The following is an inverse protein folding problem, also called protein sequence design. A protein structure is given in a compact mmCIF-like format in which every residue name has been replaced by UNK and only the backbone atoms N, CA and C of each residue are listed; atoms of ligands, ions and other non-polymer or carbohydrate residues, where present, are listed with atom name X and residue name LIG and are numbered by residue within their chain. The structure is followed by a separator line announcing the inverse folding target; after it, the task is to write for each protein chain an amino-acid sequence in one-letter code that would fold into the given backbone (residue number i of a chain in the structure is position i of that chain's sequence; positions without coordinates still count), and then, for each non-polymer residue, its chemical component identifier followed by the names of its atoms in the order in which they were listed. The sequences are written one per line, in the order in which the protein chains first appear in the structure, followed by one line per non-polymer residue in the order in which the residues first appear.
data_IF_944812623196
#
_entry.id   IF_944812623196
#
_cell.length_a   1.000
_cell.length_b   1.000
_cell.length_c   1.000
_cell.angle_alpha   90.00
_cell.angle_beta   90.00
_cell.angle_gamma   90.00
#
_symmetry.space_group_name_H-M   'P 1'
#
loop_
_entity.id
_entity.type
_entity.pdbx_description
1 polymer ?
#
# COMPACT_ATOMS: atom_id res chain seq x y z
N UNK A 1 23.16 -12.59 -14.53
CA UNK A 1 22.33 -11.57 -14.02
C UNK A 1 22.01 -10.32 -14.78
N UNK A 2 21.21 -10.06 -15.12
CA UNK A 2 20.95 -9.10 -16.44
C UNK A 2 20.41 -7.80 -15.91
N UNK A 3 20.89 -6.71 -15.00
CA UNK A 3 20.42 -5.57 -14.19
C UNK A 3 20.06 -4.56 -15.20
N UNK A 4 20.45 -4.47 -16.49
CA UNK A 4 20.30 -3.68 -17.43
C UNK A 4 18.75 -4.01 -17.89
N UNK A 5 17.77 -4.46 -17.61
CA UNK A 5 16.51 -4.78 -18.37
C UNK A 5 15.62 -4.27 -16.90
N UNK A 6 15.77 -4.76 -16.04
CA UNK A 6 15.43 -3.96 -14.40
C UNK A 6 15.34 -2.87 -14.92
N UNK A 7 16.38 -2.12 -15.08
CA UNK A 7 16.42 -0.33 -14.87
C UNK A 7 15.66 0.51 -16.09
N UNK A 8 15.25 -0.75 -17.10
CA UNK A 8 14.47 0.26 -18.56
C UNK A 8 12.96 -0.14 -18.56
N UNK A 9 13.07 -0.54 -17.62
CA UNK A 9 11.28 -1.53 -17.26
C UNK A 9 10.57 -0.70 -16.05
N UNK A 10 11.56 -0.40 -15.08
CA UNK A 10 11.28 0.68 -14.08
C UNK A 10 10.22 1.16 -14.28
N UNK A 11 10.54 2.71 -14.91
CA UNK A 11 9.70 3.80 -14.29
C UNK A 11 7.99 3.65 -15.18
N UNK A 12 7.63 2.91 -15.90
CA UNK A 12 6.36 2.46 -16.31
C UNK A 12 6.00 1.79 -15.38
N UNK A 13 6.91 0.56 -15.02
CA UNK A 13 6.28 -0.24 -14.21
C UNK A 13 5.71 0.08 -12.82
N UNK A 14 6.77 1.10 -12.33
CA UNK A 14 7.04 2.21 -10.67
C UNK A 14 5.47 2.59 -11.49
N UNK A 15 5.13 3.50 -11.93
CA UNK A 15 3.65 4.32 -12.31
C UNK A 15 2.31 3.61 -11.97
N UNK A 16 2.41 2.36 -12.51
CA UNK A 16 1.35 1.54 -12.84
C UNK A 16 1.32 0.66 -11.16
N UNK A 17 2.73 0.62 -10.33
CA UNK A 17 1.98 -0.38 -9.13
C UNK A 17 1.88 1.10 -8.13
N UNK A 18 2.75 2.28 -8.07
CA UNK A 18 1.90 3.58 -7.32
C UNK A 18 0.26 3.73 -7.61
N UNK A 19 -0.08 3.52 -8.99
CA UNK A 19 -2.03 3.04 -9.17
C UNK A 19 -2.27 2.31 -8.58
N UNK A 20 -1.95 1.16 -8.68
CA UNK A 20 -2.29 -0.24 -8.38
C UNK A 20 -1.84 -0.20 -6.35
N UNK A 21 -0.82 0.39 -5.56
CA UNK A 21 -1.20 0.46 -4.24
C UNK A 21 -2.35 1.74 -4.05
N UNK A 22 -1.87 2.76 -4.94
CA UNK A 22 -3.31 4.02 -4.53
C UNK A 22 -4.65 3.18 -4.58
N UNK A 23 -4.93 2.63 -5.46
CA UNK A 23 -6.25 1.43 -5.73
C UNK A 23 -6.34 0.45 -4.45
N UNK A 24 -5.77 -0.09 -4.06
CA UNK A 24 -4.92 -1.00 -2.98
C UNK A 24 -5.82 -0.49 -1.96
N UNK A 25 -4.87 0.81 -1.63
CA UNK A 25 -5.11 1.52 -0.17
C UNK A 25 -6.66 2.00 -0.53
N UNK A 26 -6.59 2.67 -1.59
CA UNK A 26 -8.50 3.09 -1.32
C UNK A 26 -9.58 1.94 -0.98
N UNK A 27 -9.03 0.62 -1.76
CA UNK A 27 -9.84 -0.68 -0.87
C UNK A 27 -9.90 -0.96 0.86
N UNK A 28 -9.02 -0.19 1.01
CA UNK A 28 -8.64 -0.45 2.44
C UNK A 28 -9.12 1.00 3.17
N UNK A 29 -10.05 1.86 2.71
CA UNK A 29 -10.37 3.32 3.16
C UNK A 29 -9.39 3.98 3.64
N UNK A 30 -8.42 4.14 2.89
CA UNK A 30 -6.93 4.99 3.30
C UNK A 30 -6.99 5.90 1.34
N UNK A 31 -7.41 6.76 1.70
CA UNK A 31 -7.31 7.59 0.44
C UNK A 31 -7.17 9.14 0.66
N UNK A 32 -6.74 9.90 -0.62
CA UNK A 32 -5.94 11.14 -0.49
C UNK A 32 -7.72 11.60 0.29
N UNK A 33 -8.25 11.57 0.31
CA UNK A 33 -9.64 12.53 1.23
C UNK A 33 -9.50 12.50 2.62
N UNK A 34 -9.26 11.11 2.95
CA UNK A 34 -9.44 10.59 4.32
C UNK A 34 -8.75 9.46 4.61
N UNK A 35 -9.18 8.57 6.43
CA UNK A 35 -8.80 7.55 6.32
C UNK A 35 -10.32 7.09 6.96
N UNK A 36 -10.77 5.97 6.43
CA UNK A 36 -11.61 5.12 7.39
C UNK A 36 -11.31 4.61 8.26
N UNK A 37 -12.16 4.62 9.48
CA UNK A 37 -12.38 3.96 10.49
C UNK A 37 -12.18 2.15 10.44
N UNK A 38 -11.16 1.64 10.82
CA UNK A 38 -11.11 0.27 10.95
C UNK A 38 -11.60 -0.30 12.51
N UNK A 39 -12.74 -1.19 12.13
CA UNK A 39 -13.37 -1.83 13.43
C UNK A 39 -12.77 -3.22 13.56
N UNK A 40 -12.34 -3.60 14.26
CA UNK A 40 -11.77 -4.77 14.39
C UNK A 40 -12.48 -5.40 15.68
N UNK A 41 -13.04 -6.70 14.60
CA UNK A 41 -13.81 -7.52 15.75
C UNK A 41 -13.47 -8.96 15.23
N UNK A 42 -12.98 -9.38 16.56
CA UNK A 42 -12.08 -10.57 16.55
C UNK A 42 -11.57 -11.23 15.66
N UNK A 43 -11.42 -12.05 14.82
CA UNK A 43 -10.52 -12.41 13.50
C UNK A 43 -10.63 -12.00 12.76
N UNK A 44 -11.51 -10.59 12.51
CA UNK A 44 -12.02 -9.73 11.17
C UNK A 44 -12.19 -8.66 11.45
N UNK A 45 -10.97 -7.54 10.53
CA UNK A 45 -11.21 -5.90 11.07
C UNK A 45 -11.83 -5.65 9.55
N UNK A 46 -12.90 -4.78 9.97
CA UNK A 46 -13.91 -4.14 9.20
C UNK A 46 -13.57 -3.12 8.81
N UNK A 47 -13.47 -2.68 7.92
CA UNK A 47 -13.35 -1.25 7.20
C UNK A 47 -14.33 -0.74 6.12
N UNK A 48 -14.49 0.71 6.34
CA UNK A 48 -15.98 0.73 6.01
C UNK A 48 -17.10 -0.25 5.29
N UNK A 49 -17.41 -0.59 4.53
CA UNK A 49 -18.29 -1.78 4.31
C UNK A 49 -17.49 -3.32 3.85
N UNK A 50 -16.22 -2.87 4.15
CA UNK A 50 -15.27 -4.69 3.43
C UNK A 50 -14.94 -5.21 4.96
N UNK A 51 -14.88 -6.42 4.89
CA UNK A 51 -14.47 -7.25 6.26
C UNK A 51 -12.73 -8.34 5.69
N UNK A 52 -12.05 -7.64 6.07
CA UNK A 52 -10.59 -7.79 6.03
C UNK A 52 -10.63 -8.84 6.76
N UNK A 53 -9.36 -10.35 6.73
CA UNK A 53 -8.41 -11.01 7.69
C UNK A 53 -7.83 -10.29 8.86
N UNK A 54 -7.70 -10.23 9.68
CA UNK A 54 -6.80 -9.42 11.04
C UNK A 54 -5.45 -9.57 11.07
N UNK A 55 -5.28 -10.24 9.88
CA UNK A 55 -3.32 -10.84 9.49
C UNK A 55 -3.37 -9.17 8.85
N UNK A 56 -4.34 -8.46 8.09
CA UNK A 56 -4.34 -7.10 7.46
C UNK A 56 -3.95 -5.87 8.22
N UNK A 57 -4.17 -5.97 9.29
CA UNK A 57 -4.93 -5.12 10.42
C UNK A 57 -2.96 -4.34 10.82
N UNK A 58 -2.23 -4.87 11.14
CA UNK A 58 -0.87 -4.17 11.31
C UNK A 58 -0.31 -3.87 9.96
N UNK A 59 -0.71 -3.86 8.82
CA UNK A 59 0.21 -3.80 7.60
C UNK A 59 -0.61 -2.29 7.13
N UNK A 60 -2.42 -2.50 7.48
CA UNK A 60 -3.04 -0.96 7.40
C UNK A 60 -2.32 -0.07 8.30
N UNK A 61 -2.54 -0.49 9.76
CA UNK A 61 -1.97 0.53 10.42
C UNK A 61 -0.63 1.06 10.17
N UNK A 62 0.44 0.48 9.74
CA UNK A 62 1.65 0.57 9.29
C UNK A 62 1.51 1.75 8.16
N UNK A 63 0.62 1.89 7.33
CA UNK A 63 0.20 2.26 5.76
C UNK A 63 -0.71 3.41 6.64
N UNK A 64 -1.39 3.68 7.21
CA UNK A 64 -1.84 4.95 7.94
C UNK A 64 -0.86 5.73 8.61
N UNK A 65 0.29 5.22 9.25
CA UNK A 65 0.71 5.68 9.95
C UNK A 65 2.13 6.60 9.03
N UNK A 66 2.24 5.59 8.28
CA UNK A 66 2.99 6.59 6.99
C UNK A 66 2.27 7.85 6.17
N UNK A 67 0.89 7.34 6.34
CA UNK A 67 -0.16 8.74 5.24
C UNK A 67 0.24 9.81 6.64
N UNK A 68 -0.12 9.68 7.34
CA UNK A 68 0.16 10.62 8.74
C UNK A 68 0.98 11.44 8.83
N UNK A 69 2.11 10.54 8.85
CA UNK A 69 3.58 11.35 9.10
C UNK A 69 4.07 12.18 7.92
N UNK A 70 3.80 11.62 6.72
CA UNK A 70 4.68 12.36 5.42
C UNK A 70 3.42 12.28 4.21
N UNK A 71 2.07 11.95 4.53
CA UNK A 71 1.18 12.46 3.57
C UNK A 71 0.93 10.94 2.32
N UNK A 72 -0.30 10.85 2.11
CA UNK A 72 -0.91 10.18 1.30
C UNK A 72 -0.32 9.54 0.45
N UNK A 73 0.44 10.65 -0.82
CA UNK A 73 1.15 10.33 -2.19
C UNK A 73 2.63 9.92 -1.46
N UNK A 74 2.97 10.55 -0.74
CA UNK A 74 4.61 10.15 -0.43
C UNK A 74 4.41 8.84 0.28
N UNK A 75 3.12 8.61 1.25
CA UNK A 75 3.47 7.01 1.74
C UNK A 75 3.09 5.77 0.26
N UNK A 76 2.27 6.43 -0.40
CA UNK A 76 1.99 5.59 -1.68
C UNK A 76 3.11 5.14 -2.09
N UNK A 77 3.84 5.94 -2.83
CA UNK A 77 5.19 5.90 -3.36
C UNK A 77 6.02 5.31 -2.66
N UNK A 78 6.37 5.25 -1.18
CA UNK A 78 7.48 4.40 -0.61
C UNK A 78 6.91 3.01 -0.52
N UNK A 79 5.17 3.06 -0.25
CA UNK A 79 5.05 1.68 -0.26
C UNK A 79 5.47 0.94 -1.74
N UNK A 80 4.56 1.73 -2.36
CA UNK A 80 5.42 0.96 -3.83
C UNK A 80 7.30 0.56 -4.15
N UNK A 81 7.84 1.47 -3.13
CA UNK A 81 9.55 1.54 -3.37
C UNK A 81 9.90 -0.02 -2.66
N UNK A 82 9.07 0.49 -1.53
CA UNK A 82 9.19 -1.10 -0.58
C UNK A 82 9.27 -2.42 -1.07
N UNK A 83 7.81 -2.54 -1.70
CA UNK A 83 7.19 -3.54 -2.79
C UNK A 83 8.09 -3.77 -3.80
N UNK A 84 8.21 -2.91 -4.36
CA UNK A 84 9.55 -3.23 -5.71
C UNK A 84 10.72 -3.59 -5.43
N UNK A 85 11.33 -3.25 -4.04
CA UNK A 85 12.61 -4.09 -3.37
C UNK A 85 12.63 -5.42 -3.38
N UNK A 86 11.27 -5.53 -2.23
CA UNK A 86 11.23 -6.83 -2.30
C UNK A 86 10.66 -7.77 -3.28
N UNK A 87 10.31 -7.32 -4.37
CA UNK A 87 9.89 -8.37 -5.47
C UNK A 87 12.10 -8.25 -6.36
N UNK A 88 12.31 -7.23 -6.28
CA UNK A 88 13.72 -7.42 -6.72
C UNK A 88 14.80 -8.34 -6.12
N UNK A 89 14.29 -8.26 -4.87
CA UNK A 89 15.41 -9.17 -3.93
C UNK A 89 14.94 -10.58 -3.63
N UNK A 90 13.59 -11.22 -4.26
CA UNK A 90 13.45 -12.69 -5.06
C UNK A 90 13.92 -13.31 -5.83
#
# INVERSE_FOLDING_TARGET
MNTANIKKYAPKARNNFIAAVTKQAARYGITAKGTEPMEQRGDIALIGENAFPKAIAPARKALERMVEQMGFAQAMEQAAYSWFNRLCAI
#
